data_IF_144696383381
#
_entry.id   IF_144696383381
#
_cell.length_a   1.000
_cell.length_b   1.000
_cell.length_c   1.000
_cell.angle_alpha   90.00
_cell.angle_beta   90.00
_cell.angle_gamma   90.00
#
_symmetry.space_group_name_H-M   'P 1'
#
loop_
_entity.id
_entity.type
_entity.pdbx_description
1 polymer ?
#
# COMPACT_ATOMS: atom_id res chain seq x y z
N UNK A 1 14.04 8.30 14.43
CA UNK A 1 12.32 7.08 14.21
C UNK A 1 11.91 7.26 12.81
N UNK A 2 11.66 8.14 12.12
CA UNK A 2 10.40 8.33 10.78
C UNK A 2 11.48 7.52 9.94
N UNK A 3 12.61 7.24 9.92
CA UNK A 3 13.17 6.11 8.75
C UNK A 3 13.18 5.20 8.93
N UNK A 4 12.79 4.52 10.01
CA UNK A 4 12.09 2.76 10.39
C UNK A 4 11.54 3.25 9.52
N UNK A 5 10.14 3.92 10.14
CA UNK A 5 8.72 3.21 9.04
C UNK A 5 8.73 3.71 7.79
N UNK A 6 9.25 4.53 7.41
CA UNK A 6 9.67 4.70 5.97
C UNK A 6 10.06 3.51 4.98
N UNK A 7 11.59 2.86 5.67
CA UNK A 7 11.65 1.94 5.16
C UNK A 7 11.34 0.62 5.65
N UNK A 8 9.78 0.54 6.33
CA UNK A 8 9.00 -0.28 6.84
C UNK A 8 8.55 -0.14 5.36
N UNK A 9 7.83 0.40 5.64
CA UNK A 9 6.93 1.31 4.57
C UNK A 9 7.05 0.73 2.83
N UNK A 10 8.19 1.33 2.32
CA UNK A 10 9.00 0.95 1.25
C UNK A 10 8.85 -1.05 1.05
N UNK A 11 9.52 -1.59 2.19
CA UNK A 11 9.76 -2.87 2.10
C UNK A 11 8.04 -3.62 1.84
N UNK A 12 6.96 -3.33 2.13
CA UNK A 12 5.67 -3.35 1.71
C UNK A 12 5.19 -3.63 0.88
N UNK A 13 5.33 -2.38 0.59
CA UNK A 13 4.59 -1.40 -0.70
C UNK A 13 4.77 -2.71 -2.23
N UNK A 14 5.70 -3.18 -2.66
CA UNK A 14 5.76 -3.78 -3.58
C UNK A 14 4.62 -5.28 -3.50
N UNK A 15 4.66 -5.49 -2.70
CA UNK A 15 3.78 -6.68 -2.36
C UNK A 15 1.79 -6.00 -2.21
N UNK A 16 1.99 -4.72 -1.87
CA UNK A 16 0.55 -4.24 -1.52
C UNK A 16 0.65 -3.86 -3.22
N UNK A 17 1.06 -3.21 -4.21
CA UNK A 17 1.36 -2.41 -5.26
C UNK A 17 0.55 -3.99 -6.42
N UNK A 18 1.20 -5.01 -5.69
CA UNK A 18 1.26 -6.43 -6.59
C UNK A 18 -0.32 -6.89 -6.63
N UNK A 19 -0.57 -7.06 -5.35
CA UNK A 19 -1.96 -7.23 -4.89
C UNK A 19 -2.80 -6.43 -5.63
N UNK A 20 -2.74 -5.21 -5.54
CA UNK A 20 -3.38 -3.90 -5.97
C UNK A 20 -3.82 -3.66 -7.70
N UNK A 21 -2.94 -3.83 -8.15
CA UNK A 21 -2.79 -3.90 -9.56
C UNK A 21 -3.60 -5.07 -10.36
N UNK A 22 -3.28 -6.69 -9.63
CA UNK A 22 -3.71 -7.63 -9.69
C UNK A 22 -5.76 -7.51 -9.60
N UNK A 23 -5.84 -6.92 -8.91
CA UNK A 23 -7.51 -6.26 -8.06
C UNK A 23 -8.13 -5.50 -9.10
N UNK A 24 -7.21 -4.56 -9.73
CA UNK A 24 -7.82 -3.82 -10.41
C UNK A 24 -8.18 -4.44 -11.69
N UNK A 25 -7.33 -5.15 -12.32
CA UNK A 25 -7.60 -5.88 -13.28
C UNK A 25 -8.90 -7.01 -13.14
N UNK A 26 -9.20 -7.36 -12.00
CA UNK A 26 -10.41 -8.41 -11.87
C UNK A 26 -12.02 -7.32 -11.44
N UNK A 27 -11.89 -6.27 -10.58
CA UNK A 27 -13.06 -5.81 -9.62
C UNK A 27 -13.10 -4.11 -10.35
N UNK A 28 -11.79 -3.72 -11.07
CA UNK A 28 -12.19 -1.95 -11.66
C UNK A 28 -11.41 -1.55 -10.73
N UNK A 29 -11.07 -0.54 -11.30
CA UNK A 29 -10.27 0.91 -11.05
C UNK A 29 -10.17 1.64 -9.57
N UNK A 30 -12.08 1.74 -9.36
CA UNK A 30 -12.01 2.17 -8.30
C UNK A 30 -12.12 1.16 -6.68
N UNK A 31 -12.71 0.04 -7.27
CA UNK A 31 -12.73 -1.29 -6.06
C UNK A 31 -10.93 -1.51 -5.68
N UNK A 32 -9.93 -1.58 -6.84
CA UNK A 32 -8.91 -1.69 -6.79
C UNK A 32 -8.13 -0.81 -6.01
N UNK A 33 -8.28 0.03 -5.98
CA UNK A 33 -8.12 1.54 -4.81
C UNK A 33 -8.63 1.31 -4.13
N UNK A 34 -9.66 0.72 -3.29
CA UNK A 34 -10.45 0.55 -2.50
C UNK A 34 -9.48 -0.22 -1.75
N UNK A 35 -9.20 -1.19 -2.62
CA UNK A 35 -8.76 -2.70 -2.19
C UNK A 35 -7.32 -2.49 -1.82
N UNK A 36 -6.74 -1.63 -2.25
CA UNK A 36 -4.92 -0.81 -2.48
C UNK A 36 -5.13 -0.06 -0.89
N UNK A 37 -5.83 0.68 -0.93
CA UNK A 37 -6.20 1.39 0.52
C UNK A 37 -5.87 0.54 1.86
N UNK A 38 -6.73 -0.64 1.83
CA UNK A 38 -7.56 -1.57 2.47
C UNK A 38 -6.42 -2.74 2.55
N UNK A 39 -7.10 -3.60 1.86
CA UNK A 39 -6.78 -4.98 2.29
C UNK A 39 -5.26 -5.67 1.51
N UNK A 40 -4.63 -4.25 0.80
CA UNK A 40 -3.57 -4.37 0.46
C UNK A 40 -2.66 -4.72 1.13
N UNK A 41 -3.10 -3.75 2.43
CA UNK A 41 -1.80 -3.21 3.42
C UNK A 41 -1.98 -4.20 4.51
N UNK A 42 -2.59 -5.30 4.50
CA UNK A 42 -2.85 -6.57 5.04
C UNK A 42 -1.60 -7.62 4.20
N UNK A 43 -2.22 -8.01 2.87
CA UNK A 43 -1.03 -8.45 2.22
C UNK A 43 0.27 -7.83 2.07
N UNK A 44 0.53 -7.00 2.23
CA UNK A 44 1.86 -6.55 2.37
C UNK A 44 2.61 -6.85 3.48
N UNK A 45 1.61 -6.61 4.84
CA UNK A 45 2.30 -7.18 6.11
C UNK A 45 1.84 -9.18 5.78
N UNK A 46 1.31 -9.44 5.51
CA UNK A 46 1.84 -11.19 5.38
C UNK A 46 3.09 -11.17 4.63
N UNK A 47 3.32 -10.63 3.54
CA UNK A 47 4.78 -10.85 2.89
C UNK A 47 5.57 -10.14 3.29
N UNK A 48 5.85 -9.16 4.33
CA UNK A 48 6.81 -9.04 5.35
C UNK A 48 7.07 -9.83 6.22
N UNK A 49 5.90 -10.61 6.76
CA UNK A 49 5.90 -11.60 7.53
C UNK A 49 6.40 -12.54 7.18
N UNK A 50 6.16 -13.05 5.56
CA UNK A 50 6.60 -14.43 5.32
C UNK A 50 8.26 -14.12 4.94
N UNK A 51 9.03 -13.10 4.42
CA UNK A 51 10.08 -12.76 3.56
C UNK A 51 11.11 -12.43 4.88
N UNK A 52 10.33 -11.38 5.40
CA UNK A 52 11.43 -10.73 5.86
C UNK A 52 11.19 -10.84 7.68
N UNK A 53 10.76 -11.78 8.36
CA UNK A 53 10.11 -12.11 9.60
C UNK A 53 11.27 -11.84 10.55
N UNK A 54 12.27 -11.65 9.99
CA UNK A 54 13.87 -11.46 11.08
C UNK A 54 13.71 -9.80 11.37
N UNK A 55 13.50 -8.98 10.34
CA UNK A 55 13.86 -7.60 10.28
C UNK A 55 12.79 -7.29 11.58
N UNK A 56 11.81 -7.85 12.09
CA UNK A 56 10.98 -7.77 13.10
C UNK A 56 11.36 -7.47 14.39
N UNK A 57 12.85 -8.18 14.40
CA UNK A 57 13.81 -7.68 16.03
C UNK A 57 13.93 -6.37 15.85
N UNK A 58 14.65 -6.09 14.37
CA UNK A 58 15.19 -4.69 14.51
C UNK A 58 14.25 -3.55 14.75
N UNK A 59 12.94 -3.82 14.43
CA UNK A 59 11.72 -2.76 14.87
C UNK A 59 11.08 -2.67 16.11
N UNK A 60 11.22 -3.75 17.62
CA UNK A 60 11.31 -4.28 18.41
C UNK A 60 12.38 -3.97 19.61
N UNK A 61 13.49 -3.77 18.81
CA UNK A 61 14.68 -3.50 19.42
C UNK A 61 14.35 -1.49 19.46
N UNK A 62 14.26 -1.23 18.70
CA UNK A 62 13.52 0.23 18.91
C UNK A 62 12.65 0.64 19.48
N UNK A 63 11.63 0.05 20.32
CA UNK A 63 10.20 -0.25 20.96
C UNK A 63 9.14 -0.03 19.70
N UNK A 64 9.66 -0.29 18.79
CA UNK A 64 8.05 0.04 17.99
C UNK A 64 7.63 -1.16 17.73
N UNK A 65 6.40 -1.61 17.96
CA UNK A 65 5.14 -2.69 17.95
C UNK A 65 4.80 -3.17 16.44
N UNK A 66 4.73 -4.27 16.37
CA UNK A 66 3.94 -4.94 14.58
C UNK A 66 2.55 -3.74 15.07
N UNK A 67 1.52 -3.29 15.47
CA UNK A 67 0.57 -2.64 15.67
C UNK A 67 1.03 -1.26 15.27
N UNK A 68 2.11 -0.91 15.36
CA UNK A 68 2.58 0.81 15.38
C UNK A 68 3.02 0.62 13.94
N UNK A 69 3.71 -0.24 13.62
CA UNK A 69 4.17 -0.25 12.11
C UNK A 69 2.59 -0.11 11.17
N UNK A 70 2.47 -1.33 11.08
CA UNK A 70 1.26 -1.21 10.86
C UNK A 70 -0.06 0.31 10.73
N UNK A 71 -0.52 0.79 11.42
CA UNK A 71 -0.74 2.19 11.83
C UNK A 71 -0.35 3.28 10.77
N UNK A 72 0.69 3.44 11.42
CA UNK A 72 1.95 4.44 10.73
C UNK A 72 2.04 4.09 8.89
N UNK A 73 1.74 2.51 8.60
CA UNK A 73 1.94 2.30 7.24
C UNK A 73 0.71 2.03 6.61
N UNK A 74 -0.51 2.57 6.99
CA UNK A 74 -1.64 2.54 6.83
C UNK A 74 -1.97 3.97 6.66
N UNK A 75 -1.63 4.91 7.48
CA UNK A 75 -1.72 6.47 7.60
C UNK A 75 -0.30 6.84 5.78
N UNK A 76 0.63 6.09 5.55
CA UNK A 76 1.04 6.47 4.71
C UNK A 76 0.90 5.78 3.52
N UNK A 77 0.12 4.71 3.14
CA UNK A 77 -0.30 4.33 2.19
C UNK A 77 -1.80 4.96 1.62
N UNK A 78 -2.43 5.97 2.82
CA UNK A 78 -3.31 6.38 2.68
C UNK A 78 -2.87 7.78 1.62
N UNK A 79 -1.67 8.33 2.80
CA UNK A 79 -1.21 9.90 1.80
C UNK A 79 -0.48 9.75 0.80
N UNK A 80 -0.10 9.01 0.36
CA UNK A 80 0.33 8.55 -0.96
C UNK A 80 -0.56 7.79 -1.89
N UNK A 81 -1.40 7.36 -1.43
CA UNK A 81 -2.29 6.55 -2.32
C UNK A 81 -2.91 7.32 -3.03
N UNK A 82 -3.83 8.27 -2.21
CA UNK A 82 -4.54 9.43 -2.84
C UNK A 82 -4.47 9.91 -4.22
N UNK A 83 -2.88 11.25 -3.47
CA UNK A 83 -2.26 11.59 -4.50
C UNK A 83 -1.90 10.76 -6.00
N UNK A 84 -1.27 9.81 -5.71
CA UNK A 84 -1.20 8.96 -6.77
C UNK A 84 -2.23 8.35 -7.58
N UNK A 85 -3.56 8.03 -6.96
CA UNK A 85 -4.37 7.41 -7.69
C UNK A 85 -5.43 8.86 -8.75
N UNK A 86 -5.02 9.53 -7.80
CA UNK A 86 -6.12 11.29 -8.35
C UNK A 86 -5.27 11.27 -9.72
N UNK A 87 -4.06 11.24 -10.06
CA UNK A 87 -3.10 11.73 -10.75
C UNK A 87 -3.29 10.55 -11.99
N UNK A 88 -3.38 9.15 -11.73
CA UNK A 88 -3.92 7.95 -12.31
C UNK A 88 -4.66 8.47 -13.22
N UNK A 89 -6.28 8.42 -12.00
CA UNK A 89 -7.57 9.59 -12.76
C UNK A 89 -7.42 10.17 -14.07
N UNK A 90 -6.85 11.44 -13.34
CA UNK A 90 -6.84 12.77 -14.28
C UNK A 90 -5.94 12.18 -15.64
N UNK A 91 -4.69 10.97 -15.77
CA UNK A 91 -3.74 11.18 -16.49
C UNK A 91 -4.94 10.14 -17.64
N UNK A 92 -5.30 9.02 -16.73
CA UNK A 92 -6.55 8.14 -18.03
C UNK A 92 -7.53 9.06 -18.50
N UNK A 93 -8.37 9.86 -17.67
CA UNK A 93 -9.12 10.51 -18.51
C UNK A 93 -9.16 11.74 -19.23
N UNK A 94 -7.56 11.94 -19.55
CA UNK A 94 -7.14 13.35 -20.28
C UNK A 94 -6.51 12.10 -21.45
N UNK A 95 -6.16 11.08 -21.78
CA UNK A 95 -5.44 9.54 -22.56
C UNK A 95 -7.04 9.07 -22.97
N UNK A 96 -8.40 8.71 -22.66
CA UNK A 96 -9.48 8.45 -23.60
C UNK A 96 -10.50 8.33 -23.31
N UNK A 97 -10.44 9.50 -22.40
CA UNK A 97 -11.76 10.92 -22.36
C UNK A 97 -12.64 10.06 -21.28
N UNK A 98 -14.15 10.22 -21.50
CA UNK A 98 -14.83 9.88 -20.26
C UNK A 98 -14.86 8.56 -19.77
N UNK A 99 -14.07 7.74 -19.37
CA UNK A 99 -13.83 5.99 -18.85
C UNK A 99 -14.93 5.87 -17.36
N UNK A 100 -15.68 4.81 -18.08
CA UNK A 100 -16.59 4.51 -16.91
C UNK A 100 -15.74 4.00 -15.69
N UNK A 101 -15.57 4.76 -14.27
CA UNK A 101 -14.99 4.47 -13.10
C UNK A 101 -15.29 3.49 -11.99
N UNK A 102 -16.18 2.25 -12.78
CA UNK A 102 -16.69 1.18 -12.43
C UNK A 102 -16.90 0.06 -13.19
#
# INVERSE_FOLDING_TARGET
MYRAYWQFYKTIFPFIAAFSILSMLYVGLLWGFILFVTIGLLVGFIGFRTFYNDQFYFYFNLGITKWKLFKVSFIINILVGIPVFSVLIIFITFIFGNLQIT
#
